data_IF_520566802415
#
_entry.id   IF_520566802415
#
_cell.length_a   1.000
_cell.length_b   1.000
_cell.length_c   1.000
_cell.angle_alpha   90.00
_cell.angle_beta   90.00
_cell.angle_gamma   90.00
#
_symmetry.space_group_name_H-M   'P 1'
#
loop_
_entity.id
_entity.type
_entity.pdbx_description
1 polymer ?
#
# COMPACT_ATOMS: atom_id res chain seq x y z
N UNK A 1 7.17 -4.18 -33.06
CA UNK A 1 6.98 -2.39 -32.11
C UNK A 1 6.44 -2.92 -30.61
N UNK A 2 5.00 -3.63 -30.88
CA UNK A 2 4.26 -4.35 -30.14
C UNK A 2 4.96 -5.18 -29.07
N UNK A 3 5.33 -6.39 -29.74
CA UNK A 3 5.79 -7.33 -28.58
C UNK A 3 7.16 -6.92 -28.30
N UNK A 4 7.84 -6.08 -29.09
CA UNK A 4 9.17 -5.90 -28.70
C UNK A 4 8.96 -4.48 -27.12
N UNK A 5 8.01 -4.23 -27.00
CA UNK A 5 7.69 -3.55 -26.04
C UNK A 5 7.28 -4.39 -25.05
N UNK A 6 6.51 -5.91 -24.92
CA UNK A 6 6.39 -6.51 -24.35
C UNK A 6 7.52 -6.99 -23.57
N UNK A 7 8.56 -7.65 -24.64
CA UNK A 7 9.58 -8.06 -23.89
C UNK A 7 10.94 -7.31 -23.55
N UNK A 8 10.65 -5.90 -23.66
CA UNK A 8 11.35 -5.48 -22.47
C UNK A 8 10.67 -4.37 -21.24
N UNK A 9 9.48 -4.30 -21.66
CA UNK A 9 9.13 -4.38 -20.08
C UNK A 9 8.00 -5.67 -19.21
N UNK A 10 8.83 -6.98 -19.83
CA UNK A 10 8.31 -8.06 -19.25
C UNK A 10 8.36 -7.88 -17.52
N UNK A 11 9.54 -7.67 -17.15
CA UNK A 11 9.24 -7.69 -15.36
C UNK A 11 8.15 -6.41 -14.93
N UNK A 12 8.33 -5.66 -15.88
CA UNK A 12 7.01 -4.39 -15.25
C UNK A 12 5.52 -4.99 -15.12
N UNK A 13 5.45 -5.74 -16.30
CA UNK A 13 3.96 -6.23 -16.38
C UNK A 13 3.81 -7.38 -15.41
N UNK A 14 4.53 -8.03 -15.03
CA UNK A 14 4.66 -9.16 -14.11
C UNK A 14 4.25 -8.88 -12.61
N UNK A 15 5.21 -7.81 -11.97
CA UNK A 15 5.29 -6.99 -11.04
C UNK A 15 4.02 -6.21 -10.64
N UNK A 16 3.54 -5.72 -11.98
CA UNK A 16 2.06 -4.63 -11.73
C UNK A 16 0.95 -6.13 -12.21
N UNK A 17 0.82 -6.95 -12.49
CA UNK A 17 0.32 -8.12 -12.46
C UNK A 17 -0.11 -8.90 -10.82
N UNK A 18 1.45 -8.70 -10.21
CA UNK A 18 1.01 -9.52 -9.02
C UNK A 18 0.65 -8.51 -7.78
N UNK A 19 0.98 -7.45 -8.42
CA UNK A 19 0.63 -5.90 -7.48
C UNK A 19 -1.09 -6.08 -7.40
N UNK A 20 -1.38 -6.42 -8.36
CA UNK A 20 -3.28 -6.07 -8.82
C UNK A 20 -3.85 -7.61 -8.01
N UNK A 21 -2.82 -8.58 -8.19
CA UNK A 21 -2.83 -10.40 -7.69
C UNK A 21 -3.09 -9.84 -5.84
N UNK A 22 -2.14 -9.18 -5.57
CA UNK A 22 -1.77 -9.05 -4.02
C UNK A 22 -3.11 -8.29 -3.31
N UNK A 23 -3.62 -7.12 -4.06
CA UNK A 23 -4.40 -6.31 -3.54
C UNK A 23 -6.02 -7.21 -3.27
N UNK A 24 -6.22 -7.93 -4.88
CA UNK A 24 -7.54 -8.47 -4.87
C UNK A 24 -7.47 -9.81 -3.79
N UNK A 25 -6.27 -10.50 -3.56
CA UNK A 25 -6.51 -11.65 -2.52
C UNK A 25 -6.54 -10.67 -1.43
N UNK A 26 -5.74 -9.40 -0.80
CA UNK A 26 -5.99 -8.70 0.56
C UNK A 26 -7.44 -8.64 0.75
N UNK A 27 -8.31 -8.14 -0.57
CA UNK A 27 -9.57 -8.02 -0.22
C UNK A 27 -10.47 -9.42 0.06
N UNK A 28 -9.97 -10.41 -0.07
CA UNK A 28 -10.87 -11.56 -0.18
C UNK A 28 -9.78 -12.38 1.37
N UNK A 29 -9.18 -12.12 2.42
CA UNK A 29 -8.72 -12.45 3.22
C UNK A 29 -7.55 -13.31 3.02
N UNK A 30 -7.05 -13.37 1.96
CA UNK A 30 -6.74 -14.78 1.30
C UNK A 30 -4.72 -14.69 1.47
N UNK A 31 -4.45 -15.42 2.04
CA UNK A 31 -3.31 -15.44 3.02
C UNK A 31 -1.97 -15.14 1.82
N UNK A 32 -2.28 -15.67 0.26
CA UNK A 32 -1.88 -15.60 -0.39
C UNK A 32 -1.27 -14.07 -0.76
N UNK A 33 -1.58 -13.43 -0.60
CA UNK A 33 -1.46 -11.59 -1.02
C UNK A 33 -0.64 -11.70 -0.62
N UNK A 34 0.37 -11.97 0.85
CA UNK A 34 1.55 -11.60 0.91
C UNK A 34 2.94 -12.14 0.23
N UNK A 35 2.66 -13.42 -0.18
CA UNK A 35 3.90 -13.81 -1.52
C UNK A 35 3.59 -12.98 -2.47
N UNK A 36 2.45 -12.61 -2.94
CA UNK A 36 2.20 -11.72 -4.36
C UNK A 36 2.89 -11.00 -4.05
N UNK A 37 2.80 -10.20 -2.83
CA UNK A 37 2.93 -8.30 -2.44
C UNK A 37 4.36 -8.71 -2.01
N UNK A 38 5.56 -9.97 -2.12
CA UNK A 38 6.82 -10.00 -1.53
C UNK A 38 7.40 -9.84 -2.77
N UNK A 39 6.84 -10.68 -4.10
CA UNK A 39 7.43 -10.81 -4.80
C UNK A 39 7.41 -9.80 -5.92
N UNK A 40 6.33 -9.21 -5.81
CA UNK A 40 6.02 -7.66 -6.61
C UNK A 40 6.87 -6.64 -6.30
N UNK A 41 7.26 -6.94 -4.74
CA UNK A 41 7.92 -5.83 -4.61
C UNK A 41 9.45 -5.79 -4.20
N UNK A 42 9.98 -7.48 -4.79
CA UNK A 42 10.62 -7.71 -5.02
C UNK A 42 11.49 -7.11 -7.00
N UNK A 43 10.59 -7.05 -7.15
CA UNK A 43 10.78 -6.81 -8.58
C UNK A 43 10.39 -5.57 -8.84
N UNK A 44 9.70 -4.84 -7.74
CA UNK A 44 9.65 -3.30 -8.20
C UNK A 44 11.10 -2.99 -7.63
N UNK A 45 11.79 -3.07 -6.49
CA UNK A 45 13.18 -2.89 -5.86
C UNK A 45 13.85 -2.68 -7.17
N UNK A 46 14.12 -3.61 -8.35
CA UNK A 46 15.32 -3.91 -9.00
C UNK A 46 14.83 -2.85 -10.23
N UNK A 47 13.33 -3.06 -10.86
CA UNK A 47 12.94 -1.73 -11.64
C UNK A 47 13.31 -0.21 -11.47
N UNK A 48 13.01 0.19 -10.12
CA UNK A 48 12.81 1.35 -9.38
C UNK A 48 14.41 1.59 -9.33
N UNK A 49 15.45 0.74 -9.05
CA UNK A 49 16.69 0.69 -8.51
C UNK A 49 17.38 1.10 -10.39
N UNK A 50 17.17 0.51 -11.29
CA UNK A 50 17.35 0.73 -12.29
C UNK A 50 17.06 1.86 -13.02
N UNK A 51 15.56 2.46 -12.55
CA UNK A 51 14.77 4.03 -12.84
C UNK A 51 16.12 5.04 -12.34
N UNK A 52 17.00 5.00 -11.47
CA UNK A 52 17.30 5.94 -10.33
C UNK A 52 16.22 6.26 -9.35
N UNK A 53 14.98 5.70 -9.49
CA UNK A 53 14.20 5.82 -8.03
C UNK A 53 14.59 5.15 -6.98
N UNK A 54 15.57 5.41 -6.70
CA UNK A 54 16.39 5.00 -5.25
C UNK A 54 15.42 4.93 -3.53
N UNK A 55 14.54 6.23 -3.67
CA UNK A 55 13.97 5.98 -2.92
C UNK A 55 11.94 5.23 -2.46
N UNK A 56 12.41 5.22 -3.96
CA UNK A 56 11.07 4.16 -4.29
C UNK A 56 11.26 2.90 -3.91
N UNK A 57 12.39 2.68 -4.16
CA UNK A 57 13.41 1.86 -4.49
C UNK A 57 13.73 1.06 -2.82
N UNK A 58 13.89 1.66 -1.98
CA UNK A 58 13.96 1.68 -0.52
C UNK A 58 12.58 1.37 0.37
N UNK A 59 11.51 2.15 -0.55
CA UNK A 59 10.27 1.45 0.44
C UNK A 59 9.59 0.35 0.11
N UNK A 60 10.72 -0.45 -1.40
CA UNK A 60 10.01 -1.27 -1.68
C UNK A 60 10.70 -3.01 -0.49
N UNK A 61 11.79 -2.54 -0.24
CA UNK A 61 12.51 -3.18 0.73
C UNK A 61 11.54 -3.63 2.28
N UNK A 62 10.85 -2.04 2.36
CA UNK A 62 10.18 -1.76 3.59
C UNK A 62 9.01 -2.84 3.52
N UNK A 63 7.94 -3.07 2.06
CA UNK A 63 7.15 -3.68 1.86
C UNK A 63 7.17 -5.32 1.70
N UNK A 64 8.74 -5.84 1.55
CA UNK A 64 8.74 -6.96 1.79
C UNK A 64 8.96 -7.59 2.63
N UNK A 65 10.16 -6.21 4.14
CA UNK A 65 9.89 -6.79 5.40
C UNK A 65 8.42 -7.00 6.17
N UNK A 66 7.27 -5.27 5.54
CA UNK A 66 5.67 -6.10 5.97
C UNK A 66 5.25 -7.07 5.59
N UNK A 67 5.88 -7.08 4.26
CA UNK A 67 4.63 -8.71 3.75
C UNK A 67 5.52 -9.93 4.45
N UNK A 68 6.54 -10.32 4.96
CA UNK A 68 6.89 -11.14 5.94
C UNK A 68 6.11 -11.17 7.15
N UNK A 69 5.99 -9.99 7.88
CA UNK A 69 5.26 -9.59 9.45
C UNK A 69 3.72 -9.42 8.84
N UNK A 70 3.07 -9.43 8.14
CA UNK A 70 1.80 -9.38 7.89
C UNK A 70 1.87 -11.13 7.63
N UNK A 71 2.32 -11.42 6.26
CA UNK A 71 2.41 -13.46 6.24
C UNK A 71 2.30 -13.88 7.45
N UNK A 72 3.07 -13.50 8.73
CA UNK A 72 3.65 -14.19 10.23
C UNK A 72 2.23 -13.54 10.70
N UNK A 73 1.35 -12.77 10.57
CA UNK A 73 0.23 -12.02 11.37
C UNK A 73 -0.81 -13.34 11.28
N UNK A 74 -0.97 -13.07 9.81
CA UNK A 74 -2.23 -14.14 9.35
C UNK A 74 -2.09 -15.17 9.24
N UNK A 75 -0.93 -15.80 9.50
CA UNK A 75 -0.99 -17.34 9.64
C UNK A 75 -1.02 -17.53 11.16
N UNK A 76 -1.10 -16.95 12.10
CA UNK A 76 -1.49 -17.66 13.67
C UNK A 76 -2.57 -17.98 13.94
N UNK A 77 -3.57 -17.90 12.85
CA UNK A 77 -5.12 -17.72 12.76
C UNK A 77 -5.30 -19.19 12.47
N UNK A 78 -4.97 -19.88 13.58
CA UNK A 78 -5.58 -21.05 13.29
C UNK A 78 -6.93 -21.62 14.52
N UNK A 79 -7.05 -20.53 15.30
CA UNK A 79 -8.33 -20.58 16.65
C UNK A 79 -8.85 -18.95 16.25
N UNK A 80 -9.78 -18.87 16.19
CA UNK A 80 -10.95 -17.56 16.67
C UNK A 80 -10.07 -16.09 16.79
N UNK A 81 -9.04 -16.10 16.87
CA UNK A 81 -8.72 -14.66 17.54
C UNK A 81 -8.16 -13.31 16.18
N UNK A 82 -7.88 -13.67 15.24
CA UNK A 82 -7.11 -12.71 13.98
C UNK A 82 -8.29 -12.47 12.76
N UNK A 83 -9.52 -12.03 13.63
CA UNK A 83 -10.53 -11.19 12.90
C UNK A 83 -9.99 -9.82 12.64
N UNK A 84 -11.15 -9.09 11.83
CA UNK A 84 -11.24 -7.86 10.86
C UNK A 84 -11.37 -7.04 12.33
N UNK A 85 -10.40 -6.42 12.68
CA UNK A 85 -10.90 -4.99 13.59
C UNK A 85 -10.88 -3.71 13.49
N UNK A 86 -10.98 -3.24 14.89
CA UNK A 86 -10.91 -1.65 14.06
C UNK A 86 -10.28 -1.27 14.98
N UNK A 87 -9.97 0.21 14.96
CA UNK A 87 -8.82 1.01 15.96
C UNK A 87 -10.32 1.76 16.29
N UNK A 88 -9.46 2.14 18.14
CA UNK A 88 -9.96 3.42 18.73
C UNK A 88 -9.83 4.42 18.03
N UNK A 89 -10.45 5.53 18.13
CA UNK A 89 -10.24 6.94 17.61
C UNK A 89 -9.11 7.74 17.95
N UNK A 90 -8.41 7.50 19.08
CA UNK A 90 -7.28 7.82 20.11
C UNK A 90 -5.90 7.26 19.28
N UNK A 91 -6.20 5.62 18.87
CA UNK A 91 -5.11 4.92 18.35
C UNK A 91 -4.91 6.09 16.67
N UNK A 92 -6.27 6.34 16.01
CA UNK A 92 -6.19 7.06 14.65
C UNK A 92 -5.65 8.34 14.83
N UNK A 93 -5.37 9.15 15.64
CA UNK A 93 -5.11 10.48 16.48
C UNK A 93 -3.51 10.43 15.95
N UNK A 94 -2.88 9.33 17.15
CA UNK A 94 -1.47 9.04 17.18
C UNK A 94 -0.99 8.62 15.91
N UNK A 95 -1.85 7.90 15.35
CA UNK A 95 -1.40 7.56 13.76
C UNK A 95 -1.35 8.87 12.78
N UNK A 96 -2.37 9.63 13.02
CA UNK A 96 -2.23 10.30 11.61
C UNK A 96 -1.28 11.85 12.32
N UNK A 97 -1.25 11.89 13.41
CA UNK A 97 0.12 13.30 14.22
C UNK A 97 1.12 12.60 13.88
N UNK A 98 1.44 11.38 13.78
CA UNK A 98 2.75 10.57 13.53
C UNK A 98 3.31 10.69 12.20
N UNK A 99 2.22 10.63 11.24
CA UNK A 99 2.59 10.90 9.87
C UNK A 99 2.48 12.14 9.43
N UNK A 100 2.02 12.82 10.11
CA UNK A 100 1.78 14.48 9.48
C UNK A 100 3.19 14.94 10.40
N UNK A 101 3.83 14.47 11.41
CA UNK A 101 5.12 14.89 11.76
C UNK A 101 6.07 14.61 11.06
N UNK A 102 5.97 13.80 10.95
CA UNK A 102 7.16 12.50 9.93
C UNK A 102 7.30 13.24 8.27
N UNK A 103 5.90 13.42 7.49
CA UNK A 103 6.15 14.00 6.62
C UNK A 103 6.61 15.70 6.53
N UNK A 104 6.10 16.09 7.57
CA UNK A 104 6.35 17.53 7.74
C UNK A 104 8.35 17.56 7.55
N UNK A 105 8.71 16.99 9.03
CA UNK A 105 9.97 16.63 9.16
C UNK A 105 10.74 16.65 7.67
N UNK A 106 10.46 15.06 7.10
CA UNK A 106 11.18 14.42 5.77
C UNK A 106 10.62 15.43 4.82
N UNK A 107 9.60 15.93 4.64
CA UNK A 107 9.65 17.36 3.84
C UNK A 107 10.45 18.25 3.59
N UNK A 108 10.43 18.89 4.46
CA UNK A 108 11.52 20.33 4.96
C UNK A 108 12.83 19.85 4.76
N UNK A 109 13.51 18.63 5.22
CA UNK A 109 14.43 18.11 4.62
C UNK A 109 14.58 17.94 3.35
N UNK A 110 14.05 17.21 2.67
CA UNK A 110 13.79 16.86 0.98
C UNK A 110 13.77 18.34 0.66
N UNK A 111 13.20 19.72 1.08
CA UNK A 111 12.56 20.72 0.29
C UNK A 111 14.06 21.65 0.20
N UNK A 112 14.69 21.24 1.56
CA UNK A 112 16.35 22.06 1.99
C UNK A 112 17.59 21.16 1.13
N UNK A 113 17.63 19.69 0.66
CA UNK A 113 18.87 19.33 0.07
C UNK A 113 18.47 18.58 -0.56
N UNK A 114 17.07 18.75 -1.59
CA UNK A 114 16.83 17.89 -2.75
C UNK A 114 16.69 18.65 -3.93
N UNK A 115 16.26 18.35 -5.00
CA UNK A 115 15.35 19.23 -6.21
C UNK A 115 14.36 18.02 -6.07
N UNK A 116 13.84 17.46 -5.15
CA UNK A 116 12.00 17.44 -5.28
C UNK A 116 11.48 17.59 -5.28
N UNK A 117 10.38 17.65 -6.54
CA UNK A 117 9.48 18.58 -7.02
C UNK A 117 7.82 18.83 -6.03
N UNK A 118 7.63 17.76 -5.03
CA UNK A 118 6.55 18.24 -4.20
C UNK A 118 7.17 16.98 -3.01
N UNK A 119 7.79 17.75 -2.02
CA UNK A 119 8.66 16.67 -1.18
C UNK A 119 7.95 16.36 -0.12
N UNK A 120 6.92 17.08 0.42
CA UNK A 120 5.65 17.34 1.37
C UNK A 120 4.46 16.45 1.13
N UNK A 121 4.26 16.32 -0.34
CA UNK A 121 3.41 15.38 -0.75
C UNK A 121 3.67 13.88 -1.12
N UNK A 122 4.99 13.76 -1.40
CA UNK A 122 5.94 12.74 -1.15
C UNK A 122 6.12 11.99 0.03
N UNK A 123 6.27 12.96 1.20
CA UNK A 123 6.74 11.87 2.35
C UNK A 123 5.34 12.09 3.08
N UNK A 124 4.12 12.51 2.69
CA UNK A 124 2.99 12.62 3.18
C UNK A 124 1.94 11.23 2.63
N UNK A 125 2.86 10.90 1.58
CA UNK A 125 2.17 9.51 0.92
C UNK A 125 3.17 8.34 1.52
N UNK A 126 4.27 8.70 1.37
CA UNK A 126 5.41 7.44 2.24
C UNK A 126 5.03 7.15 3.20
N UNK A 127 5.28 7.71 4.38
CA UNK A 127 4.60 7.49 5.94
C UNK A 127 3.19 7.35 5.82
N UNK A 128 2.45 7.81 5.26
CA UNK A 128 1.05 7.11 5.30
C UNK A 128 0.84 5.56 4.46
N UNK A 129 1.29 5.46 3.39
CA UNK A 129 1.50 3.85 3.31
C UNK A 129 2.32 3.10 3.94
N UNK A 130 3.10 3.49 4.81
CA UNK A 130 3.84 2.91 5.83
C UNK A 130 2.72 2.17 7.18
N UNK A 131 1.90 3.30 7.72
CA UNK A 131 0.71 3.31 8.35
C UNK A 131 0.00 1.90 8.06
N UNK A 132 -1.09 2.50 6.51
CA UNK A 132 -1.96 1.62 5.88
C UNK A 132 -1.15 0.37 5.78
N UNK A 133 0.13 -0.16 5.65
CA UNK A 133 0.57 -1.63 5.08
C UNK A 133 0.58 -1.74 6.09
N UNK A 134 0.56 -1.33 7.38
CA UNK A 134 0.62 -1.99 8.63
C UNK A 134 -0.82 -2.25 9.38
N UNK A 135 -1.85 -1.67 9.22
CA UNK A 135 -2.93 -1.37 8.78
C UNK A 135 -3.25 -3.15 8.39
N UNK A 136 -3.10 -2.57 7.34
CA UNK A 136 -3.57 -4.57 6.51
C UNK A 136 -2.80 -6.17 7.52
N UNK A 137 -1.87 -5.20 7.77
CA UNK A 137 -0.74 -6.82 8.60
C UNK A 137 -1.78 -7.08 9.56
N UNK A 138 -2.51 -6.25 10.33
CA UNK A 138 -3.50 -5.91 11.82
C UNK A 138 -4.40 -6.30 11.17
N UNK A 139 -5.13 -6.55 10.02
CA UNK A 139 -6.70 -6.73 9.55
C UNK A 139 -7.37 -5.43 10.28
N UNK A 140 -7.01 -4.18 10.07
CA UNK A 140 -7.74 -2.98 10.69
C UNK A 140 -8.77 -2.74 9.07
N UNK A 141 -10.06 -2.59 9.40
CA UNK A 141 -10.27 -2.12 8.15
C UNK A 141 -10.64 -1.04 7.59
N UNK A 142 -10.07 -0.21 8.89
CA UNK A 142 -9.81 1.45 8.70
C UNK A 142 -8.60 1.52 7.47
N UNK A 143 -7.62 0.46 7.21
CA UNK A 143 -6.50 0.09 6.19
C UNK A 143 -6.97 0.99 4.74
N UNK A 144 -8.40 0.11 4.66
CA UNK A 144 -8.77 0.50 3.22
C UNK A 144 -9.16 2.91 2.72
N UNK A 145 -9.68 3.19 4.10
CA UNK A 145 -9.89 4.54 4.13
C UNK A 145 -8.34 5.36 4.22
N UNK A 146 -7.86 4.75 4.81
CA UNK A 146 -6.07 5.27 4.22
C UNK A 146 -5.48 5.08 3.10
N UNK A 147 -5.47 4.53 2.27
CA UNK A 147 -5.46 3.74 1.31
C UNK A 147 -6.46 4.48 0.14
N UNK A 148 -7.39 4.75 0.55
CA UNK A 148 -8.50 5.31 -0.31
C UNK A 148 -7.79 7.16 -0.50
N UNK A 149 -7.73 7.79 0.74
CA UNK A 149 -6.50 9.03 1.51
C UNK A 149 -5.88 9.03 -0.03
N UNK A 150 -4.45 8.59 0.43
CA UNK A 150 -3.07 8.45 0.26
C UNK A 150 -2.92 8.02 -1.34
N UNK A 151 -3.75 6.90 -2.43
CA UNK A 151 -3.64 6.94 -3.35
C UNK A 151 -4.70 8.01 -4.07
N UNK A 152 -5.65 8.45 -3.86
CA UNK A 152 -6.03 9.53 -3.88
C UNK A 152 -5.36 10.92 -4.39
N UNK A 153 -4.58 11.28 -3.34
CA UNK A 153 -3.47 12.50 -3.40
C UNK A 153 -2.04 11.50 -4.57
N UNK A 154 -1.82 9.99 -4.45
CA UNK A 154 -1.07 9.58 -5.32
C UNK A 154 -1.25 9.84 -7.11
N UNK A 155 -2.57 9.43 -7.20
CA UNK A 155 -2.95 10.06 -8.86
C UNK A 155 -2.65 11.38 -9.36
N UNK A 156 -3.23 12.00 -8.16
CA UNK A 156 -2.62 13.60 -8.49
C UNK A 156 -0.92 13.98 -8.45
N UNK A 157 -0.35 13.80 -7.73
CA UNK A 157 0.78 13.66 -8.11
C UNK A 157 1.63 12.88 -9.14
N UNK A 158 0.87 11.84 -9.33
CA UNK A 158 1.49 10.97 -10.63
C UNK A 158 0.74 11.84 -11.97
N UNK A 159 -0.16 12.52 -11.85
CA UNK A 159 -0.76 13.29 -12.89
C UNK A 159 0.41 14.88 -13.28
N UNK A 160 0.24 15.38 -11.79
CA UNK A 160 1.20 16.75 -11.85
C UNK A 160 3.09 16.52 -12.54
N UNK A 161 3.27 14.72 -12.49
CA UNK A 161 4.62 14.31 -13.24
C UNK A 161 4.94 13.93 -14.79
N UNK A 162 3.66 13.99 -15.23
CA UNK A 162 3.25 13.14 -16.77
C UNK A 162 3.14 11.57 -16.94
N UNK A 163 3.16 11.07 -15.41
CA UNK A 163 3.08 9.66 -15.31
C UNK A 163 1.73 9.12 -15.22
N UNK A 164 0.84 9.15 -16.28
CA UNK A 164 -0.59 8.90 -16.56
C UNK A 164 -1.03 7.67 -16.64
N UNK A 165 0.06 6.78 -17.35
CA UNK A 165 0.13 5.43 -16.48
C UNK A 165 -0.24 5.26 -15.46
N UNK A 166 0.60 4.90 -14.63
CA UNK A 166 0.93 5.39 -13.46
C UNK A 166 -0.26 5.65 -12.36
N UNK A 167 -0.99 6.78 -12.81
CA UNK A 167 -1.88 7.48 -11.66
C UNK A 167 -3.31 6.57 -12.44
N UNK A 168 -3.70 5.91 -13.73
CA UNK A 168 -4.75 5.08 -13.99
C UNK A 168 -4.50 3.69 -13.10
N UNK A 169 -3.06 2.83 -13.01
CA UNK A 169 -3.28 1.87 -11.85
C UNK A 169 -3.33 2.68 -10.99
N UNK A 170 -3.07 3.64 -9.70
CA UNK A 170 -4.02 4.00 -8.85
C UNK A 170 -5.43 4.26 -9.40
N UNK A 171 -5.78 5.24 -9.84
CA UNK A 171 -7.57 4.61 -10.66
C UNK A 171 -8.18 3.09 -10.13
N UNK A 172 -7.66 2.25 -11.04
CA UNK A 172 -7.77 0.99 -10.47
C UNK A 172 -7.82 0.29 -9.25
N UNK A 173 -6.82 0.63 -8.36
CA UNK A 173 -6.42 0.38 -6.86
C UNK A 173 -7.68 1.04 -6.22
N UNK A 174 -8.11 2.18 -6.63
CA UNK A 174 -9.50 2.88 -5.93
C UNK A 174 -11.04 2.24 -5.72
N UNK A 175 -10.72 1.61 -6.88
CA UNK A 175 -12.06 0.81 -7.16
C UNK A 175 -11.77 -0.58 -6.22
N UNK A 176 -10.78 -1.11 -6.40
CA UNK A 176 -10.39 -2.51 -5.99
C UNK A 176 -10.77 -1.99 -3.91
N UNK A 177 -9.79 -1.06 -3.69
CA UNK A 177 -10.08 -0.42 -1.92
C UNK A 177 -11.53 -0.35 -1.63
N UNK A 178 -12.65 0.10 -2.32
CA UNK A 178 -13.87 0.23 -2.55
C UNK A 178 -14.82 -1.38 -2.06
N UNK A 179 -14.34 -2.15 -3.21
CA UNK A 179 -14.42 -3.33 -2.54
C UNK A 179 -14.28 -4.10 -1.46
N UNK A 180 -12.74 -3.82 -1.09
CA UNK A 180 -12.12 -4.59 -0.24
C UNK A 180 -12.33 -3.88 1.43
N UNK A 181 -13.05 -2.66 1.40
CA UNK A 181 -13.72 -2.04 2.62
C UNK A 181 -15.08 -3.00 2.42
N UNK A 182 -16.14 -2.91 1.65
CA UNK A 182 -16.74 -3.63 1.36
C UNK A 182 -16.99 -4.94 2.22
N UNK A 183 -16.43 -5.62 1.48
CA UNK A 183 -15.66 -7.05 2.16
C UNK A 183 -15.27 -7.32 3.38
N UNK A 184 -14.68 -6.23 3.90
CA UNK A 184 -13.88 -6.63 5.28
C UNK A 184 -14.87 -6.50 6.07
N UNK A 185 -15.76 -5.22 5.94
CA UNK A 185 -17.25 -4.32 6.80
C UNK A 185 -18.29 -5.62 6.71
N UNK A 186 -18.62 -6.28 5.98
CA UNK A 186 -19.70 -7.96 6.10
C UNK A 186 -18.62 -8.38 6.98
N UNK A 187 -17.41 -8.71 6.96
CA UNK A 187 -16.96 -9.70 8.07
C UNK A 187 -16.58 -9.35 9.43
N UNK A 188 -16.54 -8.49 9.43
CA UNK A 188 -16.39 -7.23 10.87
C UNK A 188 -18.34 -7.46 11.64
N UNK A 189 -18.99 -7.19 10.55
CA UNK A 189 -20.47 -7.17 10.89
C UNK A 189 -20.85 -8.50 11.49
N UNK A 190 -20.68 -9.88 10.85
CA UNK A 190 -21.14 -11.10 11.19
C UNK A 190 -19.68 -11.33 12.48
N UNK A 191 -18.74 -10.73 12.67
CA UNK A 191 -18.24 -11.39 14.23
C UNK A 191 -18.61 -10.91 15.06
N UNK A 192 -19.44 -9.10 15.18
CA UNK A 192 -20.05 -8.63 16.00
C UNK A 192 -21.39 -9.21 16.22
N UNK A 193 -21.77 -9.67 15.41
CA UNK A 193 -23.24 -10.73 15.59
C UNK A 193 -22.98 -12.70 16.54
N UNK A 194 -21.75 -13.02 15.78
CA UNK A 194 -21.72 -13.94 16.77
C UNK A 194 -21.28 -13.67 18.54
N UNK A 195 -20.92 -12.55 18.37
CA UNK A 195 -20.01 -12.26 19.97
C UNK A 195 -21.29 -11.85 20.94
N UNK A 196 -21.90 -10.92 20.46
CA UNK A 196 -23.08 -11.03 20.98
C UNK A 196 -24.56 -11.71 21.55
#
# INVERSE_FOLDING_TARGET
>A
MIFDYFQNHSLELIAVLLAILYLSLAVRQNILCWPAGIISSVLYFFIMNSAGLYMEAYLQIFYVLMGFYGWSQWKKVTNDSFVVNTWSGLKHFYAISFVLILSFSSGLFMHSFTDAALPFIDAFVTWGAIIATYMVAKKLIENWIYWFVIDSISILLFISRGLIPTAFLFGIYIVIIFFGYKSWKKILEKNNEIVS
#
